data_IF_031530728654
#
_entry.id   IF_031530728654
#
_cell.length_a   1.000
_cell.length_b   1.000
_cell.length_c   1.000
_cell.angle_alpha   90.00
_cell.angle_beta   90.00
_cell.angle_gamma   90.00
#
_symmetry.space_group_name_H-M   'P 1'
#
loop_
_entity.id
_entity.type
_entity.pdbx_description
1 polymer ?
#
# COMPACT_ATOMS: atom_id res chain seq x y z
N UNK A 1 15.36 3.94 6.54
CA UNK A 1 14.79 3.48 5.34
C UNK A 1 13.93 4.42 5.20
N UNK A 2 13.33 4.41 3.43
CA UNK A 2 12.00 4.69 3.06
C UNK A 2 11.55 3.23 2.96
N UNK A 3 10.17 3.46 3.13
CA UNK A 3 8.97 2.09 2.81
C UNK A 3 8.84 1.84 1.58
N UNK A 4 9.04 1.33 1.27
CA UNK A 4 9.25 0.75 -0.16
C UNK A 4 8.10 0.07 -0.43
N UNK A 5 6.87 -0.36 0.18
CA UNK A 5 5.90 -1.00 -0.10
C UNK A 5 4.62 -0.52 0.74
N UNK A 6 3.80 -0.95 -0.35
CA UNK A 6 1.98 -0.07 0.23
C UNK A 6 1.68 -1.64 -0.16
N UNK A 7 0.36 -1.36 1.07
CA UNK A 7 -0.45 -2.36 1.06
C UNK A 7 -1.28 -2.19 0.29
N UNK A 8 -1.72 -3.55 -0.87
CA UNK A 8 -3.08 -3.32 -1.53
C UNK A 8 -4.11 -4.20 -0.86
N UNK A 9 -3.67 -5.24 -0.03
CA UNK A 9 -4.92 -6.23 0.26
C UNK A 9 -4.33 -6.75 1.64
N UNK A 10 -5.16 -7.72 2.41
CA UNK A 10 -5.23 -8.45 3.50
C UNK A 10 -5.98 -9.34 3.00
N UNK A 11 -5.66 -10.68 3.44
CA UNK A 11 -6.41 -12.10 3.02
C UNK A 11 -6.05 -13.16 3.72
N UNK A 12 -7.01 -13.95 4.79
CA UNK A 12 -6.56 -15.12 4.91
C UNK A 12 -6.34 -16.03 4.50
N UNK A 13 -5.10 -16.97 4.88
CA UNK A 13 -4.42 -18.73 4.43
C UNK A 13 -5.70 -18.94 3.99
N UNK A 14 -5.98 -20.02 3.03
CA UNK A 14 -7.11 -20.96 2.99
C UNK A 14 -6.84 -21.62 4.08
N UNK A 15 -8.61 -22.15 4.40
CA UNK A 15 -9.00 -22.82 5.68
C UNK A 15 -8.93 -22.45 7.27
N UNK A 16 -8.38 -21.12 6.81
CA UNK A 16 -8.62 -20.15 8.43
C UNK A 16 -9.98 -19.38 8.29
N UNK A 17 -10.65 -19.97 9.41
CA UNK A 17 -12.15 -18.60 9.19
C UNK A 17 -11.97 -17.53 10.41
N UNK A 18 -12.73 -16.64 9.85
CA UNK A 18 -12.45 -15.30 10.61
C UNK A 18 -12.61 -15.28 12.01
N UNK A 19 -13.55 -16.38 12.32
CA UNK A 19 -13.85 -16.34 13.98
C UNK A 19 -13.26 -16.85 14.37
N UNK A 20 -12.03 -17.87 13.87
CA UNK A 20 -11.13 -18.22 14.64
C UNK A 20 -9.64 -17.12 14.96
N UNK A 21 -9.91 -16.05 14.66
CA UNK A 21 -8.69 -15.20 14.55
C UNK A 21 -8.79 -14.61 16.34
N UNK A 22 -7.89 -14.85 16.87
CA UNK A 22 -7.76 -13.78 18.22
C UNK A 22 -8.46 -12.68 17.98
N UNK A 23 -8.96 -11.78 18.73
CA UNK A 23 -9.58 -10.56 18.78
C UNK A 23 -8.89 -9.19 18.43
N UNK A 24 -7.31 -9.57 18.80
CA UNK A 24 -6.62 -8.71 18.06
C UNK A 24 -5.86 -8.30 17.33
N UNK A 25 -5.83 -9.48 16.58
CA UNK A 25 -5.68 -9.34 14.87
C UNK A 25 -6.77 -9.12 13.92
N UNK A 26 -8.16 -9.51 14.71
CA UNK A 26 -9.19 -8.62 14.41
C UNK A 26 -9.31 -7.48 13.97
N UNK A 27 -9.02 -6.77 15.26
CA UNK A 27 -8.85 -5.14 15.41
C UNK A 27 -7.66 -4.76 14.60
N UNK A 28 -6.47 -5.55 14.48
CA UNK A 28 -5.26 -4.98 13.84
C UNK A 28 -5.62 -5.07 12.23
N UNK A 29 -6.33 -5.77 11.62
CA UNK A 29 -7.55 -5.77 10.34
C UNK A 29 -8.12 -4.59 10.06
N UNK A 30 -8.99 -4.41 11.12
CA UNK A 30 -9.64 -2.99 11.14
C UNK A 30 -8.79 -2.01 11.15
N UNK A 31 -7.39 -1.94 11.47
CA UNK A 31 -6.88 -0.71 11.18
C UNK A 31 -6.22 -0.19 10.34
N UNK A 32 -6.30 -1.60 9.28
CA UNK A 32 -5.59 -1.24 7.96
C UNK A 32 -6.32 -0.64 7.17
N UNK A 33 -5.18 -0.10 6.43
CA UNK A 33 -6.14 0.54 4.80
C UNK A 33 -5.42 -0.12 3.45
N UNK A 34 -5.84 0.60 2.29
CA UNK A 34 -5.18 0.17 1.50
C UNK A 34 -4.17 1.38 0.95
N UNK A 35 -2.70 1.02 0.87
CA UNK A 35 -1.66 2.47 0.64
C UNK A 35 -1.56 2.11 1.89
N UNK A 36 -1.36 1.77 3.23
CA UNK A 36 -0.64 1.85 4.09
C UNK A 36 0.92 1.18 3.75
N UNK A 37 1.66 1.91 4.59
CA UNK A 37 2.76 1.47 4.54
C UNK A 37 3.36 0.38 5.40
N UNK A 38 4.42 -0.38 5.06
CA UNK A 38 4.87 -1.56 6.00
C UNK A 38 5.24 -1.09 7.82
N UNK A 39 5.55 -0.05 7.65
CA UNK A 39 6.47 0.46 8.67
C UNK A 39 4.91 0.69 9.65
N UNK A 40 4.24 1.86 9.11
CA UNK A 40 2.88 2.15 9.79
C UNK A 40 2.01 0.73 9.98
N UNK A 41 1.90 -0.19 9.67
CA UNK A 41 1.57 -1.94 9.89
C UNK A 41 2.35 -2.29 11.06
N UNK A 42 3.73 -2.06 11.01
CA UNK A 42 4.30 -2.70 12.26
C UNK A 42 3.98 -1.62 13.39
N UNK A 43 3.87 -0.43 13.14
CA UNK A 43 3.60 0.18 14.63
C UNK A 43 2.44 0.25 14.98
N UNK A 44 1.50 -0.07 14.23
CA UNK A 44 0.03 -0.52 15.00
C UNK A 44 -0.25 -1.65 15.20
N UNK A 45 0.33 -2.68 14.96
CA UNK A 45 0.80 -3.92 15.31
C UNK A 45 1.34 -3.78 17.25
N UNK A 46 2.24 -3.14 16.81
CA UNK A 46 3.20 -2.95 18.22
C UNK A 46 2.13 -2.15 19.61
N UNK A 47 1.26 -1.47 18.73
CA UNK A 47 0.41 -0.36 19.63
C UNK A 47 -0.80 -1.40 20.16
N UNK A 48 -0.75 -2.58 19.45
CA UNK A 48 -2.03 -3.44 20.10
C UNK A 48 -1.26 -4.86 20.71
N UNK A 49 -0.12 -4.75 20.93
CA UNK A 49 0.94 -5.69 21.70
C UNK A 49 1.24 -6.94 20.76
N UNK A 50 0.74 -6.65 19.42
CA UNK A 50 1.37 -7.78 18.35
C UNK A 50 2.80 -7.46 17.98
N UNK A 51 3.57 -8.68 17.97
CA UNK A 51 4.87 -8.51 17.29
C UNK A 51 4.43 -9.34 15.68
N UNK A 52 4.59 -8.31 14.96
CA UNK A 52 4.39 -8.85 13.22
C UNK A 52 5.82 -8.93 12.32
N UNK A 53 5.85 -10.30 11.92
CA UNK A 53 7.07 -10.05 10.93
C UNK A 53 6.45 -10.21 9.66
N UNK A 54 7.22 -9.82 8.27
CA UNK A 54 7.11 -10.23 7.51
C UNK A 54 7.92 -10.83 6.19
N UNK A 55 7.26 -11.75 5.59
CA UNK A 55 8.06 -13.08 4.99
C UNK A 55 7.61 -12.98 3.30
N UNK A 56 8.10 -12.56 2.50
CA UNK A 56 8.11 -12.72 1.24
C UNK A 56 7.62 -14.14 0.85
N UNK A 57 6.44 -14.90 0.16
CA UNK A 57 6.54 -15.99 -0.60
C UNK A 57 7.23 -15.96 -1.73
N UNK A 58 7.23 -15.08 -2.08
CA UNK A 58 8.08 -14.97 -3.64
C UNK A 58 8.74 -13.89 -3.99
N UNK A 59 9.72 -13.91 -4.77
CA UNK A 59 10.72 -12.23 -5.06
C UNK A 59 9.46 -11.74 -5.53
N UNK A 60 9.79 -10.39 -5.61
CA UNK A 60 8.63 -9.17 -5.63
C UNK A 60 9.49 -7.93 -6.59
N UNK A 61 9.20 -8.56 -7.73
CA UNK A 61 9.95 -7.32 -8.61
C UNK A 61 9.31 -5.62 -8.46
N UNK A 62 10.02 -4.75 -8.44
CA UNK A 62 9.60 -3.29 -8.55
C UNK A 62 8.72 -3.16 -9.17
N UNK A 63 7.33 -2.34 -8.72
CA UNK A 63 5.96 -2.68 -9.57
C UNK A 63 5.02 -2.99 -9.24
N UNK A 64 5.34 -4.15 -8.93
CA UNK A 64 4.63 -5.65 -8.82
C UNK A 64 4.18 -6.03 -7.63
N UNK A 65 3.09 -6.38 -7.12
CA UNK A 65 2.20 -7.09 -6.37
C UNK A 65 2.72 -8.11 -5.46
N UNK A 66 3.41 -8.32 -4.63
CA UNK A 66 4.02 -9.32 -3.83
C UNK A 66 3.18 -9.98 -3.00
N UNK A 67 3.03 -11.21 -2.46
CA UNK A 67 2.81 -11.75 -1.51
C UNK A 67 3.52 -11.91 -0.47
N UNK A 68 3.13 -11.40 1.16
CA UNK A 68 3.96 -11.47 1.98
C UNK A 68 2.97 -12.27 2.94
N UNK A 69 3.69 -13.27 3.57
CA UNK A 69 3.16 -13.96 4.97
C UNK A 69 3.43 -13.03 6.53
N UNK A 70 2.66 -12.51 6.87
CA UNK A 70 2.19 -11.75 8.17
C UNK A 70 2.38 -12.48 9.30
N UNK A 71 3.16 -12.95 9.83
CA UNK A 71 3.41 -13.42 10.97
C UNK A 71 3.02 -12.88 12.31
N UNK A 72 1.67 -12.92 13.12
CA UNK A 72 1.28 -12.41 14.19
C UNK A 72 1.83 -13.12 15.40
N UNK A 73 2.47 -12.61 16.67
CA UNK A 73 2.90 -13.42 17.78
C UNK A 73 2.40 -12.35 18.67
N UNK A 74 1.37 -12.93 19.95
CA UNK A 74 1.31 -12.09 21.15
C UNK A 74 1.71 -12.62 22.26
N UNK A 75 3.13 -13.15 22.51
CA UNK A 75 3.35 -14.30 23.08
C UNK A 75 2.76 -15.27 23.81
N UNK A 76 1.13 -15.60 23.31
CA UNK A 76 0.74 -16.67 23.38
C UNK A 76 0.74 -17.63 22.52
N UNK A 77 0.33 -17.32 21.47
CA UNK A 77 0.56 -18.12 20.09
C UNK A 77 0.76 -17.14 18.88
N UNK A 78 1.00 -18.36 18.12
CA UNK A 78 0.89 -17.34 16.78
C UNK A 78 0.07 -17.39 15.48
N UNK A 79 -0.35 -16.87 14.87
CA UNK A 79 -1.30 -16.14 13.51
C UNK A 79 -0.61 -15.86 11.87
N UNK A 80 -1.61 -16.57 11.15
CA UNK A 80 -0.75 -16.57 10.43
C UNK A 80 -1.99 -15.94 9.05
N UNK A 81 -1.29 -14.79 8.25
CA UNK A 81 -2.56 -13.99 7.51
C UNK A 81 -1.17 -13.80 6.18
N UNK A 82 -2.13 -13.35 4.75
CA UNK A 82 -1.14 -13.16 3.63
C UNK A 82 -1.54 -11.83 3.35
N UNK A 83 -0.14 -10.70 3.40
CA UNK A 83 -0.53 -9.22 2.25
C UNK A 83 -0.34 -9.07 1.21
N UNK A 84 -1.03 -8.55 0.62
CA UNK A 84 -0.62 -8.19 -0.74
C UNK A 84 -0.03 -6.83 -0.50
N UNK A 85 1.23 -6.58 -1.17
CA UNK A 85 2.48 -5.56 -0.86
C UNK A 85 2.66 -5.21 -2.28
N UNK A 86 2.50 -4.08 -2.48
CA UNK A 86 3.08 -3.69 -3.86
C UNK A 86 4.20 -2.82 -3.69
N UNK A 87 5.31 -3.29 -4.08
CA UNK A 87 7.01 -2.44 -4.15
C UNK A 87 6.54 -1.18 -5.52
N UNK A 88 6.73 -0.13 -4.18
CA UNK A 88 6.76 1.23 -5.00
C UNK A 88 8.57 1.40 -5.33
N UNK A 89 8.91 1.39 -6.62
CA UNK A 89 9.91 1.80 -6.93
C UNK A 89 10.51 2.96 -6.24
N UNK A 90 11.80 3.02 -6.61
CA UNK A 90 12.45 4.02 -6.07
C UNK A 90 11.99 5.68 -6.62
N UNK A 91 10.91 6.49 -6.32
CA UNK A 91 10.64 7.72 -6.65
C UNK A 91 11.58 8.49 -7.55
N UNK A 92 12.68 8.50 -7.47
CA UNK A 92 14.10 8.98 -7.93
C UNK A 92 13.71 8.80 -9.56
N UNK A 93 13.60 8.32 -9.97
CA UNK A 93 13.81 7.50 -11.72
C UNK A 93 12.21 7.64 -12.47
N UNK A 94 11.65 7.99 -12.09
CA UNK A 94 9.81 8.13 -13.24
C UNK A 94 8.69 9.36 -12.61
N UNK A 95 9.74 9.92 -12.26
CA UNK A 95 8.77 11.56 -12.52
C UNK A 95 8.81 12.27 -13.89
N UNK A 96 9.08 11.63 -14.64
CA UNK A 96 9.09 11.63 -16.46
C UNK A 96 7.95 11.19 -16.97
N UNK A 97 6.73 12.07 -17.73
CA UNK A 97 5.56 11.16 -18.00
C UNK A 97 5.16 10.67 -17.23
N UNK A 98 3.70 11.13 -17.11
CA UNK A 98 2.35 11.14 -17.91
C UNK A 98 1.90 11.56 -16.77
N UNK A 99 1.62 13.57 -16.96
CA UNK A 99 0.18 13.99 -16.60
C UNK A 99 0.93 15.38 -16.43
N UNK A 100 1.09 16.19 -17.93
CA UNK A 100 0.65 17.46 -18.35
C UNK A 100 -0.64 16.70 -19.08
N UNK A 101 -2.33 16.91 -18.35
CA UNK A 101 -2.99 17.15 -19.03
C UNK A 101 -2.91 17.83 -20.04
N UNK A 102 -3.29 18.44 -21.53
CA UNK A 102 -3.32 19.19 -21.86
C UNK A 102 -4.44 20.11 -21.43
N UNK A 103 -3.82 21.66 -21.36
CA UNK A 103 -5.16 22.52 -20.88
C UNK A 103 -4.09 23.63 -21.92
N UNK A 104 -5.34 23.26 -22.87
CA UNK A 104 -5.99 24.03 -23.97
C UNK A 104 -4.71 25.27 -24.34
N UNK A 105 -4.06 25.03 -25.13
CA UNK A 105 -3.77 26.65 -25.87
C UNK A 105 -4.58 27.51 -26.13
N UNK A 106 -4.43 28.66 -26.18
CA UNK A 106 -5.98 29.68 -26.49
C UNK A 106 -5.65 29.60 -28.07
N UNK A 107 -7.00 29.68 -28.84
CA UNK A 107 -6.65 29.43 -29.86
C UNK A 107 -5.80 31.07 -30.14
N UNK A 108 -4.58 31.24 -31.90
CA UNK A 108 -4.51 32.15 -32.40
C UNK A 108 -4.96 33.25 -32.59
N UNK A 109 -4.81 34.20 -31.10
CA UNK A 109 -5.64 35.56 -31.56
C UNK A 109 -5.18 36.22 -32.88
N UNK A 110 -5.95 36.61 -33.99
CA UNK A 110 -5.94 37.04 -34.99
C UNK A 110 -5.44 38.24 -34.86
N UNK A 111 -4.16 39.00 -35.74
CA UNK A 111 -4.25 40.59 -34.93
C UNK A 111 -5.40 41.49 -36.00
N UNK A 112 -5.98 40.74 -36.51
CA UNK A 112 -6.97 42.01 -37.10
C UNK A 112 -8.38 42.15 -35.98
N UNK A 113 -8.59 41.88 -35.08
CA UNK A 113 -9.13 42.06 -34.14
C UNK A 113 -8.99 43.32 -33.27
N UNK A 114 -8.90 44.34 -33.59
CA UNK A 114 -8.67 45.56 -33.12
C UNK A 114 -10.27 46.01 -32.70
N UNK A 115 -10.61 46.46 -31.54
CA UNK A 115 -11.46 47.35 -30.82
C UNK A 115 -12.93 47.48 -31.47
N UNK A 116 -13.37 46.47 -30.32
CA UNK A 116 -14.81 47.30 -29.83
C UNK A 116 -15.34 47.41 -28.45
N UNK A 117 -15.67 48.80 -27.99
CA UNK A 117 -15.45 49.41 -26.75
C UNK A 117 -14.95 48.28 -25.45
#
# INVERSE_FOLDING_TARGET
MPDIYLLTGLTLPQGVAHESLPGTVTRFMSDCWHGMSRTQMIARAKRRGLRLSFRATAPCPSGETGVFELRFNDGAGECLMLARLQRVGDRRGKRRQTRRTDVSRPPPRDPRQTRLF
#
